data_IF_634079505387
#
_entry.id   IF_634079505387
#
_cell.length_a   1.000
_cell.length_b   1.000
_cell.length_c   1.000
_cell.angle_alpha   90.00
_cell.angle_beta   90.00
_cell.angle_gamma   90.00
#
_symmetry.space_group_name_H-M   'P 1'
#
loop_
_entity.id
_entity.type
_entity.pdbx_description
1 polymer ?
#
# COMPACT_ATOMS: atom_id res chain seq x y z
N UNK A 1 4.42 5.92 -17.02
CA UNK A 1 3.90 5.11 -15.76
C UNK A 1 4.08 3.12 -17.03
N UNK A 2 4.74 3.08 -18.25
CA UNK A 2 4.90 1.61 -18.66
C UNK A 2 6.13 1.40 -17.95
N UNK A 3 7.25 1.94 -17.42
CA UNK A 3 8.03 1.40 -16.40
C UNK A 3 7.52 0.48 -15.10
N UNK A 4 6.66 1.38 -14.07
CA UNK A 4 5.67 0.98 -13.36
C UNK A 4 4.76 -0.34 -13.88
N UNK A 5 4.11 -0.51 -15.03
CA UNK A 5 3.65 -1.37 -15.07
C UNK A 5 3.67 -2.57 -15.06
N UNK A 6 5.42 -2.46 -15.92
CA UNK A 6 6.39 -3.41 -16.11
C UNK A 6 6.86 -4.42 -14.67
N UNK A 7 7.51 -3.36 -14.12
CA UNK A 7 7.89 -3.46 -12.28
C UNK A 7 6.53 -4.52 -11.61
N UNK A 8 5.09 -3.80 -11.68
CA UNK A 8 3.94 -4.81 -11.32
C UNK A 8 3.49 -6.12 -11.48
N UNK A 9 3.93 -6.13 -12.91
CA UNK A 9 3.38 -7.36 -13.89
C UNK A 9 4.76 -8.44 -13.18
N UNK A 10 5.60 -7.95 -12.93
CA UNK A 10 6.92 -8.74 -12.46
C UNK A 10 6.76 -9.40 -10.77
N UNK A 11 6.39 -7.89 -10.26
CA UNK A 11 6.12 -8.51 -9.01
C UNK A 11 4.58 -9.41 -8.54
N UNK A 12 3.62 -9.10 -9.20
CA UNK A 12 2.61 -10.03 -9.39
C UNK A 12 2.40 -11.20 -9.89
N UNK A 13 3.84 -11.39 -10.62
CA UNK A 13 4.47 -12.85 -11.12
C UNK A 13 4.81 -13.80 -9.93
N UNK A 14 5.72 -12.59 -9.68
CA UNK A 14 6.73 -13.85 -8.22
C UNK A 14 5.47 -13.76 -6.99
N UNK A 15 4.48 -13.26 -6.94
CA UNK A 15 4.15 -13.67 -6.01
C UNK A 15 2.95 -14.53 -6.34
N UNK A 16 2.51 -14.74 -7.38
CA UNK A 16 1.93 -15.85 -7.76
C UNK A 16 2.33 -16.89 -7.90
N UNK A 17 3.90 -16.94 -8.12
CA UNK A 17 4.50 -18.02 -8.26
C UNK A 17 5.29 -18.49 -6.84
N UNK A 18 4.99 -17.82 -5.74
CA UNK A 18 5.25 -17.59 -4.19
C UNK A 18 6.41 -17.24 -4.09
N UNK A 19 7.63 -16.50 -5.24
CA UNK A 19 8.57 -16.07 -4.64
C UNK A 19 8.59 -14.74 -4.27
N UNK A 20 8.17 -15.03 -2.42
CA UNK A 20 7.81 -13.46 -1.82
C UNK A 20 8.93 -12.59 -2.03
N UNK A 21 9.79 -13.08 -1.59
CA UNK A 21 11.31 -12.08 -1.78
C UNK A 21 11.78 -11.15 -2.36
N UNK A 22 11.11 -12.25 -3.76
CA UNK A 22 11.15 -11.14 -5.34
C UNK A 22 10.16 -10.58 -5.35
N UNK A 23 9.02 -10.82 -5.19
CA UNK A 23 7.80 -9.58 -5.13
C UNK A 23 8.00 -8.23 -4.14
N UNK A 24 8.64 -8.85 -3.14
CA UNK A 24 9.61 -7.31 -1.85
C UNK A 24 9.89 -6.36 -2.51
N UNK A 25 10.98 -6.80 -3.36
CA UNK A 25 11.74 -6.02 -4.40
C UNK A 25 11.52 -5.79 -4.92
N UNK A 26 10.58 -5.88 -5.85
CA UNK A 26 9.58 -5.44 -7.28
C UNK A 26 8.50 -4.15 -6.45
N UNK A 27 7.56 -4.53 -5.86
CA UNK A 27 6.94 -3.72 -5.03
C UNK A 27 7.52 -2.67 -3.95
N UNK A 28 8.95 -2.70 -3.72
CA UNK A 28 9.67 -1.44 -3.30
C UNK A 28 10.49 -0.85 -4.72
N UNK A 29 10.90 -1.53 -5.51
CA UNK A 29 11.13 -0.44 -6.71
C UNK A 29 10.26 0.31 -7.10
N UNK A 30 8.89 0.01 -7.24
CA UNK A 30 7.38 0.18 -7.60
C UNK A 30 7.13 1.46 -6.66
N UNK A 31 7.27 1.33 -5.42
CA UNK A 31 7.02 2.54 -4.48
C UNK A 31 7.94 3.47 -4.31
N UNK A 32 9.35 3.73 -4.44
CA UNK A 32 10.47 3.89 -4.82
C UNK A 32 10.55 5.18 -6.15
N UNK A 33 9.96 4.22 -7.13
CA UNK A 33 9.78 5.12 -8.19
C UNK A 33 8.95 6.09 -8.57
N UNK A 34 7.46 5.58 -7.65
CA UNK A 34 6.18 6.41 -8.05
C UNK A 34 6.35 7.64 -7.05
N UNK A 35 6.76 8.05 -5.81
CA UNK A 35 7.24 8.17 -4.75
C UNK A 35 7.74 10.01 -5.53
N UNK A 36 8.29 9.85 -5.89
CA UNK A 36 8.93 11.16 -6.16
C UNK A 36 7.71 12.21 -7.14
N UNK A 37 6.60 11.01 -7.96
CA UNK A 37 6.43 12.13 -9.17
C UNK A 37 4.81 12.15 -8.46
N UNK A 38 4.06 11.08 -7.27
CA UNK A 38 2.97 11.15 -6.36
C UNK A 38 3.59 12.52 -5.54
N UNK A 39 4.71 12.92 -4.31
CA UNK A 39 5.09 13.85 -3.87
C UNK A 39 4.90 15.22 -4.90
N UNK A 40 5.86 15.33 -6.08
CA UNK A 40 5.83 16.41 -6.40
C UNK A 40 4.76 16.84 -6.67
N UNK A 41 3.29 15.88 -7.43
CA UNK A 41 2.26 16.41 -7.83
C UNK A 41 1.27 16.73 -6.72
N UNK A 42 1.43 16.16 -5.53
CA UNK A 42 0.16 17.01 -4.26
C UNK A 42 0.97 18.00 -3.62
N UNK A 43 2.24 17.92 -3.27
CA UNK A 43 3.16 18.93 -2.69
C UNK A 43 4.22 19.79 -3.12
N UNK A 44 4.33 20.37 -4.53
CA UNK A 44 5.64 21.36 -4.89
C UNK A 44 4.38 21.56 -6.01
N UNK A 45 3.97 20.84 -6.99
CA UNK A 45 3.82 21.74 -8.11
C UNK A 45 2.86 20.63 -8.92
N UNK A 46 1.28 20.36 -9.38
CA UNK A 46 0.61 19.79 -10.65
C UNK A 46 1.00 20.64 -11.55
N UNK A 47 1.53 19.95 -12.64
CA UNK A 47 0.95 20.73 -13.72
C UNK A 47 -0.12 21.23 -14.49
N UNK A 48 -0.89 22.32 -14.90
CA UNK A 48 -2.15 22.22 -15.09
C UNK A 48 -2.55 21.95 -16.05
N UNK A 49 -1.37 21.28 -17.07
CA UNK A 49 -1.82 20.63 -18.54
C UNK A 49 -2.25 19.36 -18.46
N UNK A 50 -1.74 18.87 -17.19
CA UNK A 50 -2.55 17.25 -16.74
C UNK A 50 -3.74 16.93 -16.78
N UNK A 51 -4.33 16.62 -17.25
CA UNK A 51 -6.11 15.73 -17.34
C UNK A 51 -6.01 15.34 -15.39
N UNK A 52 -7.31 15.00 -15.55
CA UNK A 52 -7.37 14.00 -14.16
C UNK A 52 -7.20 13.39 -13.69
N UNK A 53 -7.26 12.44 -15.01
CA UNK A 53 -6.59 10.89 -15.09
C UNK A 53 -4.50 11.24 -14.81
N UNK A 54 -4.42 11.80 -15.84
CA UNK A 54 -2.79 11.84 -15.39
C UNK A 54 -2.34 11.91 -14.25
N UNK A 55 -3.11 13.34 -13.58
CA UNK A 55 -2.71 13.72 -12.55
C UNK A 55 -3.26 12.36 -11.09
N UNK A 56 -4.16 11.79 -11.34
CA UNK A 56 -4.68 10.88 -10.36
C UNK A 56 -3.41 9.79 -10.61
N UNK A 57 -2.93 9.62 -11.59
CA UNK A 57 -2.21 8.01 -12.14
C UNK A 57 -1.09 7.74 -10.92
N UNK A 58 -0.23 9.04 -10.03
CA UNK A 58 0.61 8.34 -9.97
C UNK A 58 -0.05 7.90 -8.00
N UNK A 59 -1.47 8.41 -7.65
CA UNK A 59 -2.06 8.13 -6.63
C UNK A 59 -2.80 6.45 -6.60
N UNK A 60 -3.19 6.41 -7.54
CA UNK A 60 -3.10 4.69 -7.86
C UNK A 60 -2.18 3.84 -8.12
N UNK A 61 -1.04 4.39 -8.46
CA UNK A 61 -0.17 3.73 -8.70
C UNK A 61 0.92 3.45 -7.07
N UNK A 62 0.75 4.23 -6.54
CA UNK A 62 1.62 4.39 -4.80
C UNK A 62 0.76 3.64 -4.51
N UNK A 63 -1.05 3.36 -4.06
CA UNK A 63 -1.77 2.95 -3.25
C UNK A 63 -1.51 1.21 -3.34
N UNK A 64 -1.46 0.82 -4.92
CA UNK A 64 -1.50 -0.67 -5.51
C UNK A 64 -0.06 -0.99 -5.32
N UNK A 65 0.77 -0.11 -5.23
CA UNK A 65 2.43 -0.94 -4.69
C UNK A 65 2.23 -0.82 -3.34
N UNK A 66 1.74 -0.72 -2.56
CA UNK A 66 1.87 -0.59 -1.01
C UNK A 66 0.92 -1.53 -0.31
N UNK A 67 -0.13 -1.83 -1.49
CA UNK A 67 -1.15 -2.31 -1.01
C UNK A 67 -0.26 -4.16 -1.14
N UNK A 68 -0.06 -4.38 -2.45
CA UNK A 68 0.42 -5.56 -2.97
C UNK A 68 2.10 -5.95 -2.15
N UNK A 69 2.57 -4.95 -1.66
CA UNK A 69 3.97 -4.83 -0.20
C UNK A 69 3.25 -5.45 0.78
N UNK A 70 2.18 -5.11 1.47
CA UNK A 70 1.31 -5.17 3.31
C UNK A 70 0.88 -7.00 2.56
N UNK A 71 0.52 -7.09 1.43
CA UNK A 71 0.15 -8.47 1.32
C UNK A 71 1.13 -9.48 1.08
N UNK A 72 2.02 -8.90 0.77
CA UNK A 72 3.03 -10.33 0.17
C UNK A 72 3.96 -10.35 1.21
N UNK A 73 4.02 -9.09 2.35
CA UNK A 73 4.33 -9.47 3.62
C UNK A 73 2.90 -10.67 4.72
N UNK A 74 1.93 -10.28 4.64
CA UNK A 74 0.86 -10.57 5.50
C UNK A 74 1.00 -12.03 5.25
N UNK A 75 1.14 -12.89 3.37
CA UNK A 75 1.42 -14.41 3.04
C UNK A 75 2.60 -14.99 3.67
N UNK A 76 4.02 -14.15 3.86
CA UNK A 76 4.99 -14.45 4.70
C UNK A 76 4.78 -14.78 6.14
N UNK A 77 3.27 -14.35 7.02
CA UNK A 77 2.86 -14.22 8.33
C UNK A 77 4.03 -13.28 8.83
N UNK A 78 4.43 -12.19 8.15
CA UNK A 78 5.42 -10.65 8.53
C UNK A 78 4.25 -9.60 9.02
N UNK A 79 3.37 -9.91 10.13
CA UNK A 79 2.04 -8.97 10.57
C UNK A 79 2.80 -7.89 10.87
N UNK A 80 3.79 -7.56 11.20
CA UNK A 80 4.29 -6.22 12.59
C UNK A 80 4.69 -5.38 10.95
N UNK A 81 5.27 -6.24 10.03
CA UNK A 81 5.94 -5.27 8.28
C UNK A 81 4.57 -4.80 7.72
N UNK A 82 3.93 -5.66 7.65
CA UNK A 82 2.35 -5.35 6.94
C UNK A 82 1.97 -4.04 7.99
N UNK A 83 1.17 -4.36 8.76
CA UNK A 83 0.90 -3.01 9.46
C UNK A 83 1.49 -1.91 8.98
N UNK A 84 3.20 -1.46 9.34
CA UNK A 84 3.88 -1.22 9.22
C UNK A 84 3.98 -0.26 8.19
N UNK A 85 3.60 -1.15 6.80
CA UNK A 85 3.74 -0.48 5.29
C UNK A 85 2.18 0.29 4.81
N UNK A 86 0.81 -0.50 5.61
CA UNK A 86 -0.36 0.20 5.50
C UNK A 86 -0.46 1.49 6.49
N UNK A 87 0.15 1.50 7.26
CA UNK A 87 0.02 2.37 8.70
C UNK A 87 0.87 3.50 7.75
N UNK A 88 1.96 3.55 7.37
CA UNK A 88 2.35 4.44 6.17
C UNK A 88 2.00 4.97 5.16
N UNK A 89 1.48 4.36 4.34
CA UNK A 89 0.27 4.26 3.46
C UNK A 89 -0.46 5.66 3.46
N UNK A 90 -1.56 5.16 5.13
CA UNK A 90 -2.52 5.96 5.32
C UNK A 90 -1.49 7.52 5.58
N UNK A 91 -0.58 7.04 6.44
CA UNK A 91 0.04 8.61 6.91
C UNK A 91 0.15 9.59 5.61
N UNK A 92 0.50 9.13 4.50
CA UNK A 92 0.97 9.66 3.47
C UNK A 92 0.04 10.44 2.99
N UNK A 93 -1.09 9.55 2.49
CA UNK A 93 -2.17 9.98 1.75
C UNK A 93 -2.92 11.06 2.72
N UNK A 94 -3.10 10.57 4.11
CA UNK A 94 -3.72 11.49 5.08
C UNK A 94 -2.76 13.18 4.76
N UNK A 95 -1.85 12.84 4.88
CA UNK A 95 -0.10 14.48 4.55
C UNK A 95 -0.87 15.10 3.36
N UNK A 96 -1.50 14.00 2.26
CA UNK A 96 -1.73 14.49 0.71
C UNK A 96 -3.21 15.23 1.27
N UNK A 97 -4.30 14.71 1.48
CA UNK A 97 -5.48 14.84 1.53
C UNK A 97 -5.67 16.34 2.76
N UNK A 98 -4.61 16.71 3.61
CA UNK A 98 -4.71 17.87 4.34
C UNK A 98 -4.21 19.50 3.38
N UNK A 99 -3.30 19.13 2.48
CA UNK A 99 -2.73 19.69 1.70
C UNK A 99 -3.66 20.15 0.39
N UNK A 100 -4.25 18.87 -0.05
CA UNK A 100 -4.82 19.56 -1.39
C UNK A 100 -6.18 20.36 -1.12
N UNK A 101 -6.17 21.26 -1.80
CA UNK A 101 -7.91 22.01 -2.14
C UNK A 101 -8.56 20.66 -2.77
N UNK A 102 -9.91 21.30 -3.02
CA UNK A 102 -11.11 20.71 -3.60
C UNK A 102 -10.88 20.57 -5.01
N UNK A 103 -10.44 21.44 -5.40
CA UNK A 103 -10.41 22.04 -7.16
C UNK A 103 -8.69 20.39 -7.32
N UNK A 104 -8.39 20.36 -7.06
CA UNK A 104 -7.09 19.81 -7.25
C UNK A 104 -7.58 18.45 -8.11
N UNK A 105 -6.73 18.27 -9.30
CA UNK A 105 -7.23 17.33 -10.39
C UNK A 105 -7.28 15.62 -9.72
N UNK A 106 -5.96 15.50 -8.82
CA UNK A 106 -6.05 14.05 -8.18
C UNK A 106 -6.88 14.46 -6.66
N UNK A 107 -7.55 15.02 -6.07
CA UNK A 107 -8.37 15.13 -4.65
C UNK A 107 -9.34 14.06 -4.53
N UNK A 108 -10.23 13.85 -5.74
CA UNK A 108 -11.04 11.81 -5.50
C UNK A 108 -10.45 10.92 -5.25
N UNK A 109 -8.94 10.93 -6.28
CA UNK A 109 -8.41 9.88 -6.50
C UNK A 109 -7.57 9.18 -5.00
N UNK A 110 -6.99 10.59 -4.55
CA UNK A 110 -6.34 10.78 -3.09
C UNK A 110 -7.31 10.53 -1.82
N UNK A 111 -8.69 10.57 -1.89
CA UNK A 111 -9.79 10.42 -0.85
C UNK A 111 -10.07 8.99 -1.21
N UNK A 112 -10.29 8.42 -2.52
CA UNK A 112 -10.54 7.07 -2.54
C UNK A 112 -9.40 6.16 -2.23
N UNK A 113 -8.43 6.24 -2.34
CA UNK A 113 -7.39 5.70 -1.99
C UNK A 113 -6.85 5.51 -0.76
N UNK A 114 -7.01 6.54 -0.26
CA UNK A 114 -6.91 6.76 1.21
C UNK A 114 -8.11 6.19 2.35
N UNK A 115 -9.08 5.91 1.75
CA UNK A 115 -10.45 5.33 2.27
C UNK A 115 -10.11 3.63 2.26
N UNK A 116 -9.59 3.28 1.24
CA UNK A 116 -9.25 1.67 0.39
C UNK A 116 -8.12 1.44 1.85
N UNK A 117 -6.96 2.22 1.54
CA UNK A 117 -5.64 1.78 2.47
C UNK A 117 -5.79 1.92 4.29
N UNK A 118 -7.15 2.84 4.70
CA UNK A 118 -7.13 2.90 5.87
C UNK A 118 -8.44 1.35 6.35
N UNK A 119 -9.21 1.01 5.19
CA UNK A 119 -9.94 -0.64 5.08
C UNK A 119 -9.08 -1.38 5.20
N UNK A 120 -8.20 -1.88 4.38
CA UNK A 120 -7.01 -2.94 4.47
C UNK A 120 -6.23 -2.40 5.76
N UNK A 121 -5.62 -1.47 6.39
CA UNK A 121 -5.01 -1.48 7.57
C UNK A 121 -5.69 -2.18 8.77
N UNK A 122 -7.31 -1.46 8.43
CA UNK A 122 -8.12 -2.14 10.02
C UNK A 122 -8.35 -3.63 9.53
N UNK A 123 -8.51 -4.40 8.07
CA UNK A 123 -8.37 -5.55 7.88
C UNK A 123 -7.30 -6.45 8.12
N UNK A 124 -6.05 -6.18 8.00
CA UNK A 124 -4.58 -6.54 8.31
C UNK A 124 -5.00 -6.34 10.15
N UNK A 125 -5.38 -5.54 10.52
CA UNK A 125 -4.83 -5.67 12.25
C UNK A 125 -6.22 -6.50 12.63
N UNK A 126 -7.17 -6.93 12.18
CA UNK A 126 -7.76 -8.08 12.35
C UNK A 126 -7.52 -9.16 12.62
N UNK A 127 -7.52 -9.43 11.05
CA UNK A 127 -6.49 -10.85 10.51
C UNK A 127 -4.70 -10.58 11.85
N UNK A 128 -4.37 -10.15 12.07
CA UNK A 128 -3.21 -10.65 12.97
C UNK A 128 -3.85 -10.42 13.88
N UNK A 129 -4.42 -10.09 15.11
CA UNK A 129 -5.09 -10.34 17.02
C UNK A 129 -6.06 -11.72 16.28
N UNK A 130 -6.46 -12.27 14.99
CA UNK A 130 -6.66 -13.46 15.28
C UNK A 130 -5.55 -14.83 14.89
N UNK A 131 -4.70 -14.05 14.25
CA UNK A 131 -3.35 -15.10 14.14
C UNK A 131 -2.84 -15.11 15.42
N UNK A 132 -2.96 -14.13 15.87
CA UNK A 132 -2.32 -14.13 17.77
C UNK A 132 -2.53 -15.04 18.51
N UNK A 133 -4.17 -14.90 18.84
CA UNK A 133 -4.87 -15.43 19.41
C UNK A 133 -5.06 -17.60 19.30
N UNK A 134 -4.70 -17.69 17.56
CA UNK A 134 -4.66 -18.71 17.17
C UNK A 134 -3.35 -19.24 17.64
N UNK A 135 -2.27 -18.50 17.90
CA UNK A 135 -1.35 -19.07 17.82
C UNK A 135 -0.69 -19.19 19.40
N UNK A 136 -1.73 -19.15 20.45
CA UNK A 136 -1.43 -19.52 21.58
C UNK A 136 -1.11 -21.03 21.77
N UNK A 137 -0.73 -21.50 22.72
CA UNK A 137 -0.51 -23.04 22.96
C UNK A 137 -1.79 -22.90 24.11
N UNK A 138 -2.87 -24.33 23.34
CA UNK A 138 -3.70 -24.55 24.36
C UNK A 138 -3.34 -24.69 25.76
N UNK A 139 -3.78 -24.23 26.88
CA UNK A 139 -3.57 -24.41 27.94
C UNK A 139 -3.90 -25.97 28.03
N UNK A 140 -3.26 -26.89 28.20
CA UNK A 140 -3.23 -28.09 28.71
C UNK A 140 -3.98 -28.01 30.27
N UNK A 141 -5.02 -28.50 30.50
CA UNK A 141 -5.41 -28.91 31.71
C UNK A 141 -4.59 -29.62 32.54
N UNK A 142 -3.80 -29.55 33.55
CA UNK A 142 -3.17 -29.88 34.46
C UNK A 142 -3.67 -31.07 35.28
N UNK A 143 -3.66 -32.32 34.79
CA UNK A 143 -4.09 -33.22 35.67
C UNK A 143 -3.43 -33.54 36.50
N UNK A 144 -3.98 -33.14 37.80
CA UNK A 144 -3.54 -33.66 38.99
C UNK A 144 -4.43 -34.15 39.86
#
# INVERSE_FOLDING_TARGET
MEHWQYIIAQGNQAFTQRHFAAAVTFYRQAISDVWPVWYHCGFVFCPPELSREEASLPTFCLSISIQNLAETYAQQQRWRRCQATLKQGVSWFEQMLQRLDGAHPASIAVLQESAKLRAEYKAVCQRYKEWQLSSLPVDRPYLH
#
